data_IF_206466389563
#
_entry.id   IF_206466389563
#
_cell.length_a   1.000
_cell.length_b   1.000
_cell.length_c   1.000
_cell.angle_alpha   90.00
_cell.angle_beta   90.00
_cell.angle_gamma   90.00
#
_symmetry.space_group_name_H-M   'P 1'
#
loop_
_entity.id
_entity.type
_entity.pdbx_description
1 polymer ?
#
# COMPACT_ATOMS: atom_id res chain seq x y z
N UNK A 1 -27.48 -29.33 23.89
CA UNK A 1 -27.63 -27.88 23.97
C UNK A 1 -26.27 -27.16 24.18
N UNK A 2 -24.73 -28.15 24.88
CA UNK A 2 -23.16 -27.58 24.76
C UNK A 2 -22.22 -27.51 23.65
N UNK A 3 -22.86 -28.18 22.32
CA UNK A 3 -21.66 -28.25 21.79
C UNK A 3 -21.09 -27.50 20.46
N UNK A 4 -22.63 -26.30 20.19
CA UNK A 4 -22.72 -25.94 19.38
C UNK A 4 -21.87 -24.47 19.71
N UNK A 5 -21.86 -24.04 20.98
CA UNK A 5 -20.84 -22.84 21.42
C UNK A 5 -19.64 -22.62 21.20
N UNK A 6 -18.87 -23.85 21.31
CA UNK A 6 -17.97 -23.70 21.45
C UNK A 6 -17.00 -23.90 19.62
N UNK A 7 -18.19 -24.66 18.79
CA UNK A 7 -17.85 -24.33 17.02
C UNK A 7 -17.93 -23.26 16.61
N UNK A 8 -18.92 -22.27 17.28
CA UNK A 8 -18.93 -20.63 16.99
C UNK A 8 -17.57 -20.50 17.72
N UNK A 9 -16.79 -20.72 18.75
CA UNK A 9 -15.73 -19.61 18.63
C UNK A 9 -14.45 -19.59 18.07
N UNK A 10 -14.39 -21.27 17.56
CA UNK A 10 -13.11 -21.72 16.95
C UNK A 10 -13.47 -21.19 15.50
N UNK A 11 -14.07 -20.66 14.98
CA UNK A 11 -15.01 -20.14 13.72
C UNK A 11 -14.87 -18.50 13.75
N UNK A 12 -14.97 -18.22 14.65
CA UNK A 12 -14.81 -16.94 15.15
C UNK A 12 -13.01 -16.29 15.48
N UNK A 13 -12.48 -17.39 15.65
CA UNK A 13 -11.17 -17.46 16.07
C UNK A 13 -10.64 -17.44 15.12
N UNK A 14 -10.92 -18.09 14.15
CA UNK A 14 -9.90 -18.88 12.43
C UNK A 14 -10.38 -17.45 11.53
N UNK A 15 -11.87 -16.66 11.54
CA UNK A 15 -11.96 -15.91 10.94
C UNK A 15 -10.92 -14.26 11.49
N UNK A 16 -10.61 -14.08 12.63
CA UNK A 16 -9.88 -13.06 13.19
C UNK A 16 -8.10 -13.20 12.34
N UNK A 17 -7.99 -14.52 12.54
CA UNK A 17 -6.69 -14.76 11.97
C UNK A 17 -6.70 -14.12 10.44
N UNK A 18 -7.24 -14.44 9.88
CA UNK A 18 -7.47 -14.52 8.35
C UNK A 18 -7.23 -12.53 7.88
N UNK A 19 -7.98 -12.26 8.68
CA UNK A 19 -8.04 -10.18 8.38
C UNK A 19 -6.33 -9.65 8.76
N UNK A 20 -5.55 -10.34 8.99
CA UNK A 20 -4.17 -10.08 10.19
C UNK A 20 -3.17 -11.28 8.89
N UNK A 21 -3.84 -11.96 7.85
CA UNK A 21 -2.42 -12.52 7.41
C UNK A 21 -2.01 -11.79 6.03
N UNK A 22 -2.80 -10.80 5.92
CA UNK A 22 -2.73 -10.00 4.35
C UNK A 22 -1.22 -8.62 4.88
N UNK A 23 -1.46 -8.31 6.16
CA UNK A 23 0.50 -7.47 6.34
C UNK A 23 0.73 -8.24 7.80
N UNK A 24 0.94 -9.53 7.87
CA UNK A 24 1.99 -10.35 7.84
C UNK A 24 3.42 -10.46 7.36
N UNK A 25 3.96 -9.30 7.08
CA UNK A 25 5.42 -9.30 6.54
C UNK A 25 5.64 -8.42 7.77
N UNK A 26 6.44 -9.24 8.47
CA UNK A 26 7.65 -9.00 9.67
C UNK A 26 8.04 -7.51 10.17
N UNK A 27 7.16 -6.44 9.98
CA UNK A 27 7.31 -4.90 10.31
C UNK A 27 7.44 -5.23 11.58
N UNK A 28 8.93 -6.01 12.39
CA UNK A 28 9.27 -5.12 13.71
C UNK A 28 9.32 -3.86 14.10
N UNK A 29 8.49 -3.52 15.16
CA UNK A 29 8.76 -1.67 15.25
C UNK A 29 10.08 -1.31 14.87
N UNK A 30 11.26 -1.50 15.05
CA UNK A 30 12.34 -1.49 14.94
C UNK A 30 13.42 -1.37 13.71
N UNK A 31 12.39 -1.72 12.73
CA UNK A 31 13.00 -1.39 11.69
C UNK A 31 12.43 -0.45 10.82
N UNK A 32 11.71 1.23 11.14
CA UNK A 32 12.03 1.87 10.30
C UNK A 32 12.62 2.81 10.94
N UNK A 33 13.05 2.84 12.41
CA UNK A 33 13.89 3.48 13.08
C UNK A 33 15.48 3.62 12.42
N UNK A 34 16.10 4.91 12.07
CA UNK A 34 17.01 5.21 11.03
C UNK A 34 16.95 4.90 9.55
N UNK A 35 15.92 4.66 9.30
CA UNK A 35 15.63 4.75 7.48
C UNK A 35 15.23 5.89 7.58
N UNK A 36 14.85 6.02 5.90
CA UNK A 36 14.16 7.25 5.26
C UNK A 36 12.69 7.35 5.87
N UNK A 37 11.95 6.28 6.31
CA UNK A 37 11.08 6.64 6.80
C UNK A 37 10.68 7.04 8.33
N UNK A 38 11.95 6.88 8.60
CA UNK A 38 12.38 7.41 10.30
C UNK A 38 12.10 9.03 9.97
N UNK A 39 10.84 10.21 10.32
CA UNK A 39 10.89 11.14 9.51
C UNK A 39 10.97 11.78 11.50
N UNK A 40 11.81 11.49 12.11
CA UNK A 40 12.56 12.27 13.27
C UNK A 40 13.31 13.28 12.86
N UNK A 41 14.39 12.72 12.09
CA UNK A 41 15.23 13.57 11.55
C UNK A 41 13.93 14.55 10.52
N UNK A 42 13.36 14.77 10.26
CA UNK A 42 12.59 15.32 9.04
C UNK A 42 11.79 16.78 9.86
N UNK A 43 10.98 15.85 10.82
CA UNK A 43 9.88 16.54 11.71
C UNK A 43 10.29 16.06 13.55
N UNK A 44 11.26 17.38 13.64
CA UNK A 44 11.61 17.19 15.16
C UNK A 44 10.20 17.78 15.62
N UNK A 45 10.65 16.68 17.31
CA UNK A 45 9.22 16.55 17.95
C UNK A 45 8.60 15.49 18.25
N UNK A 46 8.46 14.85 17.18
CA UNK A 46 7.65 13.54 17.85
C UNK A 46 8.70 12.33 18.69
N UNK A 47 7.98 11.80 19.87
CA UNK A 47 8.62 10.69 20.61
C UNK A 47 7.89 9.44 19.88
N UNK A 48 7.29 8.90 19.08
CA UNK A 48 7.09 8.42 18.33
C UNK A 48 6.75 7.83 17.00
N UNK A 49 8.27 6.67 16.07
CA UNK A 49 8.14 6.62 15.06
C UNK A 49 6.70 6.66 13.85
N UNK A 50 5.88 5.83 14.53
CA UNK A 50 4.87 5.78 14.01
C UNK A 50 3.45 6.47 14.14
N UNK A 51 3.72 7.93 14.68
CA UNK A 51 2.75 8.68 14.59
C UNK A 51 3.16 9.83 13.32
N UNK A 52 3.76 9.94 12.73
CA UNK A 52 4.35 10.28 11.87
C UNK A 52 3.57 10.11 10.46
N UNK A 53 2.72 8.30 10.62
CA UNK A 53 1.89 7.89 9.42
C UNK A 53 0.81 7.19 9.99
N UNK A 54 0.62 7.21 11.53
CA UNK A 54 -0.50 6.60 11.82
C UNK A 54 -0.87 7.41 13.52
N UNK A 55 -2.28 7.52 13.54
CA UNK A 55 -3.29 8.43 14.26
C UNK A 55 -3.43 7.19 15.65
N UNK A 56 -3.49 7.33 16.72
CA UNK A 56 -3.66 6.54 17.48
C UNK A 56 -5.26 6.07 18.01
N UNK A 57 -5.83 7.16 17.37
CA UNK A 57 -7.43 6.95 17.45
C UNK A 57 -8.03 7.61 16.62
N UNK A 58 -9.34 7.17 15.88
CA UNK A 58 -9.63 8.24 14.64
C UNK A 58 -10.42 9.07 15.47
N UNK A 59 -10.23 10.51 14.93
CA UNK A 59 -11.02 12.01 15.03
C UNK A 59 -12.41 11.87 14.53
N UNK A 60 -13.67 12.03 15.70
CA UNK A 60 -14.57 12.22 15.47
C UNK A 60 -15.21 12.97 14.67
N UNK A 61 -14.45 14.03 14.13
CA UNK A 61 -15.05 14.98 13.41
C UNK A 61 -14.62 14.86 11.74
N UNK A 62 -13.50 13.62 11.44
CA UNK A 62 -13.43 13.35 10.16
C UNK A 62 -13.87 12.07 9.49
N UNK A 63 -15.18 12.07 8.78
CA UNK A 63 -15.66 11.60 7.73
C UNK A 63 -15.25 10.93 6.67
N UNK A 64 -13.83 11.76 6.46
CA UNK A 64 -12.81 11.41 4.99
C UNK A 64 -11.57 10.88 5.60
N UNK A 65 -11.54 10.27 6.70
CA UNK A 65 -10.06 9.93 7.14
C UNK A 65 -10.24 8.46 6.21
N UNK A 66 -8.72 8.48 5.80
CA UNK A 66 -8.20 7.27 5.28
C UNK A 66 -7.85 6.08 6.61
N UNK A 67 -8.51 4.97 6.10
CA UNK A 67 -7.95 4.03 6.01
C UNK A 67 -6.73 3.86 7.34
N UNK A 68 -6.61 2.34 8.27
CA UNK A 68 -5.38 2.09 8.97
C UNK A 68 -4.91 3.35 9.56
N UNK A 69 -5.90 4.27 10.36
CA UNK A 69 -5.44 5.18 10.98
C UNK A 69 -4.61 6.39 10.28
N UNK A 70 -4.87 6.74 9.05
CA UNK A 70 -3.55 7.41 8.60
C UNK A 70 -3.46 9.09 8.72
N UNK A 71 -2.03 9.74 9.02
CA UNK A 71 -2.04 10.67 10.06
C UNK A 71 -1.93 11.64 8.64
N UNK A 72 -1.73 11.19 7.30
CA UNK A 72 -1.64 12.33 6.36
C UNK A 72 -2.59 12.54 5.76
N UNK A 73 -2.96 13.76 5.47
CA UNK A 73 -4.39 14.31 5.02
C UNK A 73 -3.81 13.95 2.83
N UNK A 74 -4.47 13.17 2.53
CA UNK A 74 -4.41 12.21 0.65
C UNK A 74 -4.87 13.64 -0.09
N UNK A 75 -3.74 13.46 -0.95
CA UNK A 75 -4.28 14.73 -2.13
C UNK A 75 -6.05 14.00 -2.52
N UNK A 76 -6.40 15.05 -3.09
CA UNK A 76 -8.03 14.81 -3.77
C UNK A 76 -7.72 14.37 -5.49
N UNK A 77 -6.66 14.62 -5.60
CA UNK A 77 -5.95 14.11 -7.39
C UNK A 77 -6.78 15.11 -8.21
N UNK A 78 -6.89 15.05 -9.76
CA UNK A 78 -6.29 13.58 -10.26
C UNK A 78 -5.15 13.02 -10.17
N UNK A 79 -4.80 12.13 -10.46
CA UNK A 79 -3.60 11.74 -10.86
C UNK A 79 -3.79 11.30 -12.80
N UNK A 80 -2.96 11.68 -12.79
CA UNK A 80 -2.81 10.89 -14.33
C UNK A 80 -1.99 9.42 -14.16
N UNK A 81 -3.22 8.58 -15.15
CA UNK A 81 -2.59 7.41 -14.24
C UNK A 81 -1.60 6.67 -16.07
N UNK A 82 -0.74 5.73 -15.95
CA UNK A 82 0.01 4.92 -16.98
C UNK A 82 -0.91 4.44 -18.38
N UNK A 83 -0.15 5.11 -19.36
CA UNK A 83 -1.25 4.61 -21.17
C UNK A 83 -0.05 4.06 -21.66
N UNK A 84 -0.14 3.25 -22.75
CA UNK A 84 0.84 2.55 -23.32
C UNK A 84 -0.43 1.92 -24.51
N UNK A 85 0.10 1.17 -25.47
CA UNK A 85 -0.58 0.36 -26.49
C UNK A 85 -0.41 -0.90 -25.96
N UNK A 86 0.45 -1.45 -25.21
CA UNK A 86 0.73 -2.21 -24.73
C UNK A 86 0.78 -2.63 -23.43
N UNK A 87 -0.29 -1.88 -23.09
CA UNK A 87 -0.95 -2.62 -21.65
C UNK A 87 -2.21 -2.66 -21.42
N UNK A 88 -2.02 -3.82 -21.65
CA UNK A 88 -3.27 -4.66 -21.49
C UNK A 88 -4.28 -4.51 -20.13
N UNK A 89 -3.63 -4.32 -18.89
CA UNK A 89 -4.66 -3.63 -18.09
C UNK A 89 -5.30 -2.15 -18.23
N UNK A 90 -4.98 -1.21 -19.23
CA UNK A 90 -5.60 -0.01 -19.39
C UNK A 90 -7.39 -0.08 -19.11
N UNK A 91 -7.86 -1.18 -19.26
CA UNK A 91 -9.75 -1.32 -19.03
C UNK A 91 -9.95 -1.19 -17.76
N UNK A 92 -8.48 -1.11 -16.56
CA UNK A 92 -9.11 -1.97 -15.39
C UNK A 92 -7.92 -0.92 -14.15
N UNK A 93 -7.63 0.37 -15.39
CA UNK A 93 -6.77 1.27 -14.19
C UNK A 93 -7.38 1.93 -13.67
N UNK A 94 -7.11 2.73 -12.32
CA UNK A 94 -8.30 3.72 -11.68
C UNK A 94 -6.96 4.77 -11.30
N UNK A 95 -7.32 5.98 -11.39
CA UNK A 95 -6.90 6.91 -10.71
C UNK A 95 -6.98 6.46 -9.04
N UNK A 96 -5.78 6.73 -8.50
CA UNK A 96 -5.73 6.35 -6.72
C UNK A 96 -6.22 7.30 -6.59
N UNK A 97 -6.99 8.50 -6.51
CA UNK A 97 -7.54 9.54 -5.41
C UNK A 97 -9.30 8.86 -5.96
N UNK A 98 -9.17 8.42 -6.39
CA UNK A 98 -11.12 7.84 -6.51
C UNK A 98 -11.18 6.35 -5.68
N UNK A 99 -9.68 6.20 -5.18
CA UNK A 99 -10.09 4.61 -4.23
C UNK A 99 -10.59 5.12 -2.90
N UNK A 100 -12.20 4.27 -3.11
CA UNK A 100 -13.12 4.30 -1.40
C UNK A 100 -12.42 4.02 -0.77
N UNK A 101 -12.41 4.53 0.63
CA UNK A 101 -11.98 4.72 1.66
C UNK A 101 -13.09 4.02 2.79
N UNK A 102 -14.43 3.66 1.96
CA UNK A 102 -14.70 2.37 3.08
C UNK A 102 -14.50 1.08 2.35
N UNK A 103 -14.07 0.57 1.50
CA UNK A 103 -13.83 -0.25 1.14
C UNK A 103 -12.48 -0.88 1.13
N UNK A 104 -12.23 -2.30 1.48
CA UNK A 104 -11.39 -2.76 1.41
C UNK A 104 -9.44 -1.94 1.65
N UNK A 105 -8.60 -2.70 0.77
CA UNK A 105 -7.39 -2.56 1.32
C UNK A 105 -6.80 -1.96 -0.48
N UNK A 106 -7.42 -1.47 -1.52
CA UNK A 106 -7.10 -1.14 -2.73
C UNK A 106 -6.72 0.72 -2.83
N UNK A 107 -6.27 1.04 -1.50
CA UNK A 107 -6.27 2.80 -1.32
C UNK A 107 -4.77 2.68 -1.56
N UNK A 108 -3.73 1.44 -1.28
CA UNK A 108 -2.21 1.81 -0.73
C UNK A 108 -1.27 2.56 -1.77
N UNK A 109 -1.73 3.02 -2.70
CA UNK A 109 -1.07 3.48 -3.76
C UNK A 109 -1.32 5.47 -3.33
N UNK A 110 -2.47 5.51 -2.99
CA UNK A 110 -2.92 7.12 -2.10
C UNK A 110 -2.78 7.12 -1.29
N UNK A 111 -2.19 6.19 -0.11
CA UNK A 111 -1.68 6.41 1.07
C UNK A 111 -0.16 6.72 0.78
N UNK A 112 0.50 6.10 -0.13
CA UNK A 112 1.88 6.60 -0.62
C UNK A 112 2.09 7.90 -1.51
N UNK A 113 1.50 8.12 -1.84
CA UNK A 113 1.21 9.20 -2.56
C UNK A 113 0.66 10.37 -1.72
N UNK A 114 -0.09 10.46 -0.62
CA UNK A 114 0.02 11.36 0.16
C UNK A 114 1.26 12.24 0.90
N UNK A 115 2.92 11.25 0.67
CA UNK A 115 3.69 11.96 0.97
C UNK A 115 4.53 11.84 -0.39
N UNK A 116 4.45 11.40 -1.04
CA UNK A 116 5.56 10.96 -2.90
C UNK A 116 4.75 11.82 -3.98
N UNK A 117 3.64 12.61 -3.84
CA UNK A 117 3.29 13.08 -4.47
C UNK A 117 3.94 14.53 -4.84
N UNK A 118 4.90 14.80 -3.70
CA UNK A 118 5.32 16.52 -3.80
C UNK A 118 4.96 17.28 -2.97
N UNK A 119 3.87 16.92 -2.78
CA UNK A 119 2.93 18.01 -1.79
C UNK A 119 3.01 18.25 -0.49
N UNK A 120 3.72 17.54 0.40
CA UNK A 120 3.52 17.25 1.60
C UNK A 120 4.01 18.19 2.24
N UNK A 121 3.34 18.85 3.27
CA UNK A 121 4.04 19.53 4.35
C UNK A 121 3.63 19.16 5.46
N UNK A 122 4.07 20.12 6.02
CA UNK A 122 3.80 20.30 8.10
C UNK A 122 2.13 20.04 8.55
N UNK A 123 1.83 21.00 7.58
CA UNK A 123 0.42 21.03 7.59
C UNK A 123 -0.46 19.75 6.73
N UNK A 124 0.30 19.05 5.81
CA UNK A 124 -0.34 17.51 5.62
C UNK A 124 -0.78 16.47 6.80
N UNK A 125 -0.12 16.73 7.82
CA UNK A 125 -0.55 16.13 9.11
C UNK A 125 -1.96 16.02 9.63
N UNK A 126 -2.75 15.41 10.31
CA UNK A 126 -4.08 15.82 11.02
C UNK A 126 -4.12 15.43 12.13
N UNK A 127 -2.75 15.14 12.75
CA UNK A 127 -2.40 14.92 14.18
C UNK A 127 -0.69 15.90 13.91
N UNK A 128 -0.61 16.82 14.50
CA UNK A 128 0.41 17.34 14.71
C UNK A 128 0.87 18.25 16.13
N UNK A 129 1.15 17.37 17.12
CA UNK A 129 1.19 18.06 18.52
C UNK A 129 2.30 19.07 17.78
N UNK A 130 2.19 20.05 18.55
CA UNK A 130 3.19 21.53 19.00
C UNK A 130 4.36 21.11 19.21
N UNK A 131 4.91 19.26 19.50
CA UNK A 131 5.84 19.01 19.51
C UNK A 131 6.77 18.63 18.33
N UNK A 132 5.85 18.28 17.25
CA UNK A 132 6.12 18.01 15.84
C UNK A 132 6.87 19.46 14.99
N UNK A 133 7.06 20.42 15.67
CA UNK A 133 7.99 21.86 14.83
C UNK A 133 9.37 21.78 14.57
N UNK A 134 9.54 20.46 13.50
CA UNK A 134 10.82 20.78 12.76
C UNK A 134 10.44 21.54 11.61
N UNK A 135 11.63 22.70 11.13
CA UNK A 135 11.28 23.19 9.64
C UNK A 135 12.36 22.04 8.98
N UNK A 136 12.30 21.28 9.01
CA UNK A 136 12.90 20.32 8.03
C UNK A 136 12.34 19.56 6.91
N UNK A 137 12.64 20.55 5.66
CA UNK A 137 13.03 20.16 4.15
C UNK A 137 13.44 18.99 3.79
N UNK A 138 12.68 17.73 4.16
CA UNK A 138 13.17 16.65 3.38
C UNK A 138 12.08 16.34 2.61
N UNK A 139 12.47 16.79 1.08
CA UNK A 139 10.75 16.49 -0.01
C UNK A 139 11.50 14.83 -0.37
N UNK A 140 10.53 14.14 0.09
CA UNK A 140 10.58 12.60 -0.18
C UNK A 140 10.44 12.50 -2.06
N UNK A 141 11.19 11.36 -2.47
CA UNK A 141 11.50 11.24 -3.85
C UNK A 141 10.03 11.05 -4.32
N UNK A 142 9.67 12.12 -5.15
CA UNK A 142 8.36 12.62 -6.26
C UNK A 142 8.12 11.13 -6.92
N UNK A 143 7.19 10.54 -7.03
CA UNK A 143 6.69 9.69 -7.54
C UNK A 143 5.79 10.13 -8.50
N UNK A 144 6.25 10.27 -9.63
CA UNK A 144 5.54 11.39 -10.96
C UNK A 144 5.99 12.48 -11.44
N UNK A 145 5.75 13.08 -12.17
CA UNK A 145 6.32 14.28 -13.16
C UNK A 145 5.99 15.30 -11.85
N UNK A 146 6.60 16.24 -12.33
CA UNK A 146 7.10 17.61 -11.45
C UNK A 146 5.75 18.36 -11.28
N UNK A 147 5.37 18.34 -9.69
CA UNK A 147 3.79 18.67 -9.59
C UNK A 147 3.17 17.66 -9.11
N UNK A 148 3.69 16.58 -9.26
CA UNK A 148 2.58 15.13 -8.18
C UNK A 148 1.60 14.92 -8.51
N UNK A 149 1.56 14.96 -10.01
CA UNK A 149 -0.28 15.03 -10.15
C UNK A 149 -0.12 13.81 -11.26
N UNK A 150 1.43 13.22 -12.20
CA UNK A 150 1.24 12.52 -13.05
C UNK A 150 2.20 10.97 -12.79
N UNK A 151 1.38 9.58 -12.89
CA UNK A 151 2.29 8.41 -12.99
C UNK A 151 2.19 7.80 -13.92
N UNK A 152 2.14 8.43 -15.58
CA UNK A 152 2.13 8.32 -16.96
C UNK A 152 3.55 7.55 -17.21
N UNK A 153 4.81 7.87 -16.36
CA UNK A 153 6.20 7.11 -17.21
C UNK A 153 6.55 6.29 -15.50
N UNK A 154 5.90 6.00 -15.18
CA UNK A 154 5.89 5.10 -13.19
C UNK A 154 5.52 3.69 -14.15
N UNK A 155 5.89 2.63 -13.73
CA UNK A 155 4.84 1.47 -13.43
C UNK A 155 4.15 1.75 -13.26
N UNK A 156 2.61 1.11 -14.34
CA UNK A 156 1.39 0.81 -13.56
C UNK A 156 0.77 0.26 -12.52
N UNK A 157 -0.38 1.06 -11.69
CA UNK A 157 -0.16 0.82 -9.89
C UNK A 157 -1.96 0.97 -10.46
N UNK A 158 -2.51 0.50 -9.26
CA UNK A 158 -3.73 0.48 -8.77
C UNK A 158 -5.25 0.10 -10.11
N UNK A 159 -4.46 -1.24 -10.94
CA UNK A 159 -4.97 -1.59 -11.97
C UNK A 159 -4.99 -3.21 -11.28
N UNK A 160 -6.61 -3.77 -12.04
CA UNK A 160 -6.78 -5.45 -11.14
C UNK A 160 -6.07 -6.12 -12.13
N UNK A 161 -5.35 -7.30 -11.00
CA UNK A 161 -4.27 -7.66 -11.77
C UNK A 161 -4.49 -9.03 -11.33
N UNK A 162 -5.69 -9.49 -12.26
CA UNK A 162 -6.31 -10.77 -12.38
C UNK A 162 -5.90 -12.00 -13.19
N UNK A 163 -6.00 -13.26 -13.20
CA UNK A 163 -5.93 -14.51 -14.20
C UNK A 163 -6.39 -13.99 -15.46
N UNK A 164 -7.62 -13.32 -15.72
CA UNK A 164 -7.76 -12.58 -17.19
C UNK A 164 -7.14 -11.69 -17.87
N UNK A 165 -6.54 -10.99 -16.94
CA UNK A 165 -5.65 -9.92 -17.61
C UNK A 165 -4.50 -10.78 -18.00
N UNK A 166 -3.91 -11.85 -16.71
CA UNK A 166 -2.72 -12.32 -16.97
C UNK A 166 -2.43 -13.24 -18.52
N UNK A 167 -4.18 -14.16 -18.40
CA UNK A 167 -4.37 -14.60 -20.01
C UNK A 167 -4.04 -13.96 -21.16
N UNK A 168 -4.84 -12.90 -21.44
CA UNK A 168 -5.01 -11.68 -21.84
C UNK A 168 -3.89 -11.40 -22.27
N UNK A 169 -2.50 -11.02 -21.76
CA UNK A 169 -1.03 -10.16 -22.18
C UNK A 169 -0.40 -11.54 -22.56
N UNK A 170 -0.41 -12.85 -21.68
CA UNK A 170 0.60 -14.29 -22.33
C UNK A 170 1.84 -13.79 -21.94
N UNK A 171 2.25 -12.92 -21.53
CA UNK A 171 3.80 -12.37 -20.62
C UNK A 171 3.82 -12.42 -19.48
N UNK A 172 2.82 -12.24 -18.28
CA UNK A 172 2.11 -11.67 -17.37
C UNK A 172 2.21 -13.62 -16.56
N UNK A 173 2.54 -13.75 -15.69
CA UNK A 173 2.26 -14.97 -14.23
C UNK A 173 1.46 -14.54 -14.02
N UNK A 174 -0.09 -15.82 -14.12
CA UNK A 174 -1.03 -15.87 -13.20
C UNK A 174 -1.23 -15.91 -11.68
N UNK A 175 -1.77 -14.78 -10.92
CA UNK A 175 -2.60 -14.49 -9.93
C UNK A 175 -2.62 -15.54 -8.81
N UNK A 176 -2.80 -15.90 -7.43
CA UNK A 176 -3.86 -16.76 -6.69
C UNK A 176 -4.66 -15.57 -6.42
N UNK A 177 -6.12 -16.09 -7.17
CA UNK A 177 -7.13 -15.67 -6.66
C UNK A 177 -8.53 -15.82 -5.34
N UNK A 178 -9.28 -15.60 -5.16
CA UNK A 178 -10.16 -16.08 -4.51
C UNK A 178 -10.33 -15.20 -3.00
N UNK A 179 -9.59 -15.89 -1.67
CA UNK A 179 -9.71 -15.67 -0.36
C UNK A 179 -7.87 -14.63 -0.20
N UNK A 180 -7.26 -15.46 -0.61
CA UNK A 180 -6.00 -14.61 -0.81
C UNK A 180 -5.37 -14.25 -2.26
N UNK A 181 -5.39 -13.23 -2.33
CA UNK A 181 -5.08 -12.82 -3.29
C UNK A 181 -3.56 -12.16 -3.36
N UNK A 182 -2.77 -13.23 -4.40
CA UNK A 182 -1.33 -12.55 -4.38
C UNK A 182 -0.39 -13.20 -5.73
N UNK A 183 0.63 -12.23 -6.33
CA UNK A 183 1.42 -13.42 -7.20
C UNK A 183 2.12 -14.54 -6.54
N UNK A 184 2.35 -15.54 -6.85
CA UNK A 184 2.98 -16.72 -5.99
C UNK A 184 4.24 -16.21 -6.64
N UNK A 185 5.17 -16.83 -5.77
CA UNK A 185 6.64 -16.71 -6.27
C UNK A 185 7.64 -17.95 -5.52
N UNK A 186 8.15 -18.87 -6.56
CA UNK A 186 8.72 -19.80 -5.98
C UNK A 186 10.39 -19.43 -5.26
N UNK A 187 9.99 -19.81 -3.81
CA UNK A 187 11.31 -19.02 -2.94
C UNK A 187 10.92 -17.66 -2.20
N UNK A 188 9.62 -17.27 -1.82
CA UNK A 188 8.89 -16.23 -0.64
C UNK A 188 9.93 -15.04 -0.91
N UNK A 189 8.87 -14.15 -0.17
CA UNK A 189 7.43 -14.40 -0.39
C UNK A 189 6.57 -14.11 -1.23
N UNK A 190 5.46 -14.19 -1.33
CA UNK A 190 4.65 -14.01 -2.58
C UNK A 190 4.04 -12.38 -1.99
N UNK A 191 3.75 -11.73 -3.61
CA UNK A 191 3.72 -10.52 -3.29
C UNK A 191 2.27 -10.27 -3.46
N UNK A 192 1.49 -9.41 -2.29
CA UNK A 192 0.19 -9.21 -1.87
C UNK A 192 -0.25 -8.10 -3.02
N UNK A 193 -1.28 -8.75 -3.38
CA UNK A 193 -2.63 -8.10 -4.33
C UNK A 193 -3.73 -7.44 -3.33
N UNK A 194 -4.44 -6.00 -3.39
CA UNK A 194 -5.09 -5.52 -2.64
C UNK A 194 -6.58 -5.50 -3.25
N UNK A 195 -7.28 -6.14 -2.37
CA UNK A 195 -8.89 -6.24 -2.85
C UNK A 195 -9.82 -4.88 -2.74
N UNK A 196 -10.50 -4.27 -3.78
CA UNK A 196 -11.67 -3.57 -3.40
C UNK A 196 -12.61 -3.66 -2.09
N UNK A 197 -12.71 -4.82 -2.50
CA UNK A 197 -14.19 -5.76 -1.53
C UNK A 197 -13.39 -6.84 -0.94
N UNK A 198 -13.69 -7.53 0.58
CA UNK A 198 -13.69 -9.05 0.69
C UNK A 198 -14.02 -9.76 0.17
N UNK A 199 -14.96 -9.64 -0.96
CA UNK A 199 -15.96 -10.33 -1.80
C UNK A 199 -15.30 -10.86 -2.89
N UNK A 200 -13.99 -10.06 -3.53
CA UNK A 200 -13.48 -9.96 -4.67
C UNK A 200 -12.92 -10.88 -5.06
N UNK A 201 -13.14 -11.39 -6.20
CA UNK A 201 -11.69 -12.85 -6.05
C UNK A 201 -10.81 -11.88 -6.86
N UNK A 202 -10.28 -11.08 -7.22
CA UNK A 202 -9.20 -10.95 -7.50
C UNK A 202 -8.22 -9.39 -6.85
N UNK A 203 -7.37 -9.42 -7.22
CA UNK A 203 -6.88 -7.78 -6.30
C UNK A 203 -6.31 -7.04 -7.22
N UNK A 204 -5.94 -5.78 -7.10
CA UNK A 204 -5.32 -4.39 -7.70
C UNK A 204 -3.76 -4.84 -6.90
N UNK A 205 -2.87 -4.51 -8.27
CA UNK A 205 -1.64 -3.86 -7.89
C UNK A 205 -0.86 -2.77 -7.30
N UNK A 206 -0.94 -2.35 -6.38
CA UNK A 206 -0.84 -1.35 -5.41
C UNK A 206 1.06 -0.83 -5.44
N UNK A 207 1.44 0.09 -4.97
CA UNK A 207 2.69 0.49 -4.77
C UNK A 207 3.01 -0.25 -3.49
N UNK A 208 2.22 -0.93 -2.64
CA UNK A 208 1.79 -1.57 -1.87
C UNK A 208 2.48 -3.39 -1.89
N UNK A 209 2.10 -3.48 -2.99
CA UNK A 209 2.46 -4.96 -3.72
C UNK A 209 3.70 -4.88 -3.98
N UNK A 210 4.85 -3.81 -4.24
CA UNK A 210 6.56 -3.96 -4.19
C UNK A 210 6.97 -3.84 -3.19
N UNK A 211 6.79 -2.79 -2.71
CA UNK A 211 7.19 -1.74 -1.15
C UNK A 211 6.31 -2.40 0.19
N UNK A 212 7.13 -2.57 0.90
CA UNK A 212 6.62 -2.63 2.28
C UNK A 212 7.48 -1.49 2.84
N UNK A 213 6.70 -0.40 3.54
CA UNK A 213 7.19 0.74 4.35
C UNK A 213 7.95 0.65 5.66
N UNK A 214 7.51 -0.92 6.22
CA UNK A 214 7.79 -1.15 7.61
C UNK A 214 9.18 -2.12 7.53
N UNK A 215 9.87 -2.27 6.50
CA UNK A 215 11.04 -3.28 6.19
C UNK A 215 11.89 -2.96 4.85
N UNK A 216 13.00 -2.24 5.84
CA UNK A 216 13.75 -1.69 4.67
C UNK A 216 15.39 -2.80 3.93
N UNK A 217 14.62 -4.30 4.27
CA UNK A 217 15.41 -5.28 4.69
C UNK A 217 16.59 -5.64 3.01
N UNK A 218 15.54 -5.16 2.23
CA UNK A 218 16.02 -5.78 0.44
C UNK A 218 16.18 -4.45 -0.30
N UNK A 219 16.33 -3.45 0.92
CA UNK A 219 16.91 -1.69 0.33
C UNK A 219 15.60 -1.37 -0.34
N UNK A 220 15.24 0.22 -0.45
CA UNK A 220 14.21 1.12 -0.78
C UNK A 220 13.08 -0.14 -0.08
N UNK A 221 13.06 -0.35 0.33
CA UNK A 221 11.93 -0.80 1.16
C UNK A 221 11.12 -2.12 0.42
N UNK A 222 11.76 -2.64 -0.28
CA UNK A 222 11.00 -3.51 -1.33
C UNK A 222 10.97 -5.21 -0.71
N UNK A 223 9.69 -5.61 -0.93
CA UNK A 223 9.19 -6.95 -0.58
C UNK A 223 10.16 -7.61 -0.68
N UNK A 224 11.14 -8.30 -1.71
CA UNK A 224 11.70 -8.55 -1.72
C UNK A 224 13.41 -8.16 -2.77
N UNK A 225 14.42 -8.88 -2.91
CA UNK A 225 15.48 -8.05 -3.62
C UNK A 225 15.03 -8.57 -4.62
N UNK A 226 15.97 -7.22 -5.94
CA UNK A 226 15.48 -7.04 -6.85
C UNK A 226 17.39 -7.38 -7.93
N UNK A 227 17.61 -8.42 -7.33
CA UNK A 227 18.96 -8.65 -7.67
C UNK A 227 18.47 -9.67 -9.40
N UNK A 228 19.12 -9.55 -10.37
CA UNK A 228 18.75 -9.94 -11.75
C UNK A 228 17.36 -9.71 -12.18
N UNK A 229 16.88 -8.85 -11.66
CA UNK A 229 15.19 -8.60 -11.88
C UNK A 229 14.23 -9.43 -10.96
N UNK A 230 14.54 -9.88 -10.42
CA UNK A 230 13.60 -11.11 -9.58
C UNK A 230 12.49 -10.77 -9.36
N UNK A 231 12.22 -9.32 -8.83
CA UNK A 231 11.27 -8.77 -8.62
C UNK A 231 10.44 -8.62 -9.46
N UNK A 232 11.04 -7.90 -10.90
CA UNK A 232 10.17 -7.97 -12.23
C UNK A 232 9.55 -9.33 -13.00
N UNK A 233 10.53 -10.60 -12.73
CA UNK A 233 10.20 -11.84 -12.94
C UNK A 233 9.58 -12.37 -12.26
N UNK A 234 8.98 -11.96 -10.80
CA UNK A 234 7.72 -12.54 -10.45
C UNK A 234 6.21 -12.47 -10.97
N UNK A 235 6.28 -11.22 -11.43
CA UNK A 235 4.76 -11.01 -12.45
C UNK A 235 4.95 -11.56 -13.80
N UNK A 236 6.85 -10.89 -14.54
CA UNK A 236 6.70 -10.52 -16.28
C UNK A 236 7.15 -12.17 -16.38
N UNK A 237 7.21 -13.08 -17.31
CA UNK A 237 6.93 -14.33 -17.72
C UNK A 237 8.25 -13.66 -18.80
N UNK A 238 9.08 -14.71 -19.15
CA UNK A 238 10.48 -13.97 -20.55
C UNK A 238 9.87 -15.37 -20.98
#
# INVERSE_FOLDING_TARGET
MKRNKFLLVIVMLALSGYAYGQFAGDGSKNTIVGTKHDLHATFSGGTAVCEYCHVPHKFNSLTTQPPLLWNVQVKPGPFATYSSPSFDGAANIRDPSTASSTSGASYMSLLCLSCHDGTITQASFYQITSAMGGSGSTTPPIIGESGGAGLQNDHPVDFTYSVALATTDGGLKQPTEGASVRIPYVGSPALPLFKDQPTDVSGRLECATCHNPHNPSNGKFLRMANSGSSLCLNCHGV
#
